data_IF_212828348992
#
_entry.id   IF_212828348992
#
_cell.length_a   1.000
_cell.length_b   1.000
_cell.length_c   1.000
_cell.angle_alpha   90.00
_cell.angle_beta   90.00
_cell.angle_gamma   90.00
#
_symmetry.space_group_name_H-M   'P 1'
#
loop_
_entity.id
_entity.type
_entity.pdbx_description
1 polymer ?
#
# COMPACT_ATOMS: atom_id res chain seq x y z
N UNK A 1 -15.11 30.54 -7.29
CA UNK A 1 -16.10 30.06 -7.51
C UNK A 1 -16.46 28.50 -6.54
N UNK A 2 -16.91 28.63 -5.57
CA UNK A 2 -16.97 27.71 -4.06
C UNK A 2 -17.34 26.24 -4.74
N UNK A 3 -17.83 25.66 -5.98
CA UNK A 3 -17.92 24.35 -6.30
C UNK A 3 -16.31 23.86 -6.78
N UNK A 4 -15.35 24.82 -7.87
CA UNK A 4 -14.31 24.57 -8.30
C UNK A 4 -13.47 24.07 -6.92
N UNK A 5 -13.24 24.77 -5.81
CA UNK A 5 -13.03 24.45 -4.32
C UNK A 5 -12.70 23.39 -3.82
N UNK A 6 -14.41 22.78 -3.78
CA UNK A 6 -14.49 21.68 -3.25
C UNK A 6 -14.40 20.61 -4.20
N UNK A 7 -14.31 20.79 -5.47
CA UNK A 7 -13.76 19.54 -6.25
C UNK A 7 -12.47 18.89 -5.71
N UNK A 8 -11.58 20.14 -5.37
CA UNK A 8 -10.24 19.84 -5.20
C UNK A 8 -9.50 19.25 -3.93
N UNK A 9 -10.66 19.88 -3.58
CA UNK A 9 -10.83 19.26 -1.57
C UNK A 9 -11.08 17.56 -1.74
N UNK A 10 -12.23 17.42 -2.52
CA UNK A 10 -12.66 16.48 -2.44
C UNK A 10 -11.89 14.71 -3.21
N UNK A 11 -11.20 15.10 -4.43
CA UNK A 11 -10.08 14.27 -5.21
C UNK A 11 -8.87 14.23 -4.03
N UNK A 12 -8.33 15.34 -3.33
CA UNK A 12 -8.00 15.12 -2.28
C UNK A 12 -7.75 14.49 -1.33
N UNK A 13 -9.21 14.09 -0.23
CA UNK A 13 -9.39 13.36 0.42
C UNK A 13 -9.44 11.97 -0.01
N UNK A 14 -9.76 12.08 -1.29
CA UNK A 14 -10.20 10.12 -1.59
C UNK A 14 -8.80 9.60 -2.02
N UNK A 15 -7.39 10.79 -1.91
CA UNK A 15 -6.09 10.77 -2.59
C UNK A 15 -5.58 9.64 -1.07
N UNK A 16 -5.68 10.78 -0.31
CA UNK A 16 -5.37 10.60 0.71
C UNK A 16 -5.54 9.32 1.72
N UNK A 17 -7.39 8.85 1.47
CA UNK A 17 -7.74 7.51 2.51
C UNK A 17 -7.36 6.18 1.65
N UNK A 18 -6.90 6.40 -0.09
CA UNK A 18 -6.08 5.24 -0.80
C UNK A 18 -4.95 5.14 -0.13
N UNK A 19 -4.35 6.36 0.34
CA UNK A 19 -2.80 6.23 0.77
C UNK A 19 -2.99 5.61 1.81
N UNK A 20 -3.69 5.99 2.48
CA UNK A 20 -4.05 5.30 3.93
C UNK A 20 -4.47 3.68 3.77
N UNK A 21 -5.17 3.80 3.53
CA UNK A 21 -5.70 2.41 3.18
C UNK A 21 -4.38 1.38 2.75
N UNK A 22 -3.37 1.97 1.36
CA UNK A 22 -2.31 1.68 1.10
C UNK A 22 -1.29 1.08 2.46
N UNK A 23 -1.08 1.97 3.15
CA UNK A 23 -0.80 2.34 4.53
C UNK A 23 -0.45 0.92 5.32
N UNK A 24 -2.08 0.42 5.52
CA UNK A 24 -2.06 -0.25 6.22
C UNK A 24 -1.59 -1.84 5.64
N UNK A 25 -2.07 -1.60 4.03
CA UNK A 25 -1.39 -3.21 3.52
C UNK A 25 -0.18 -3.17 3.57
N UNK A 26 0.54 -2.25 3.80
CA UNK A 26 2.38 -2.17 3.71
C UNK A 26 2.37 -2.75 5.60
N UNK A 27 1.67 -2.17 6.09
CA UNK A 27 1.66 -3.11 8.04
C UNK A 27 1.58 -4.45 7.39
N UNK A 28 0.16 -4.96 6.80
CA UNK A 28 -0.31 -6.29 7.22
C UNK A 28 1.18 -7.04 6.01
N UNK A 29 1.79 -6.41 4.94
CA UNK A 29 3.07 -6.64 4.24
C UNK A 29 4.11 -7.15 5.48
N UNK A 30 4.62 -6.36 6.15
CA UNK A 30 5.58 -6.81 7.49
C UNK A 30 5.71 -7.94 8.22
N UNK A 31 3.61 -7.68 8.88
CA UNK A 31 3.33 -8.94 9.74
C UNK A 31 3.65 -10.13 8.73
N UNK A 32 3.04 -10.35 7.65
CA UNK A 32 3.13 -11.69 6.88
C UNK A 32 4.52 -12.13 6.36
N UNK A 33 5.58 -11.26 6.73
CA UNK A 33 6.84 -11.32 6.69
C UNK A 33 7.26 -12.07 8.06
N UNK A 34 7.03 -11.45 9.18
CA UNK A 34 7.36 -11.85 10.56
C UNK A 34 7.26 -13.46 10.74
N UNK A 35 5.24 -13.57 10.22
CA UNK A 35 5.22 -15.07 10.99
C UNK A 35 5.43 -16.00 9.73
N UNK A 36 6.11 -15.57 8.43
CA UNK A 36 6.81 -16.63 7.72
C UNK A 36 5.09 -17.30 6.74
N UNK A 37 4.07 -16.15 6.43
CA UNK A 37 2.62 -16.87 6.05
C UNK A 37 2.82 -17.18 4.55
N UNK A 38 1.86 -18.73 4.16
CA UNK A 38 2.12 -19.36 3.67
C UNK A 38 2.18 -18.52 2.17
N UNK A 39 3.47 -18.66 1.17
CA UNK A 39 2.62 -17.86 -0.07
C UNK A 39 1.87 -18.78 -1.03
N UNK A 40 0.65 -19.93 -0.91
CA UNK A 40 -0.50 -20.60 -1.30
C UNK A 40 -1.62 -20.09 -0.95
N UNK A 41 -1.52 -18.73 0.58
CA UNK A 41 -2.41 -18.20 0.54
C UNK A 41 -2.80 -16.92 -0.52
N UNK A 42 -3.90 -17.04 -0.96
CA UNK A 42 -4.10 -16.22 -1.80
C UNK A 42 -4.13 -14.08 -1.57
N UNK A 43 -4.36 -14.12 0.03
CA UNK A 43 -4.35 -12.62 0.24
C UNK A 43 -3.26 -12.50 0.58
N UNK A 44 -2.32 -13.19 1.15
CA UNK A 44 -0.81 -12.98 0.79
C UNK A 44 -0.05 -12.26 -0.56
N UNK A 45 -0.63 -13.42 -0.95
CA UNK A 45 -0.13 -13.33 -2.54
C UNK A 45 -0.65 -11.73 -2.80
N UNK A 46 -1.70 -11.32 -2.62
CA UNK A 46 -2.76 -9.92 -3.01
C UNK A 46 -1.60 -8.51 -2.30
N UNK A 47 -1.89 -8.56 -0.91
CA UNK A 47 -0.85 -8.12 0.00
C UNK A 47 0.55 -7.69 -0.74
N UNK A 48 1.53 -9.32 -1.42
CA UNK A 48 2.58 -9.27 -1.73
C UNK A 48 2.42 -8.27 -2.97
N UNK A 49 1.57 -8.67 -4.04
CA UNK A 49 1.70 -8.37 -5.49
C UNK A 49 1.47 -6.66 -5.11
N UNK A 50 0.43 -5.72 -4.19
CA UNK A 50 -0.11 -4.60 -4.20
C UNK A 50 1.19 -3.88 -3.71
N UNK A 51 2.05 -4.07 -2.58
CA UNK A 51 3.16 -3.99 -2.19
C UNK A 51 4.86 -3.39 -2.79
N UNK A 52 4.68 -4.90 -3.82
CA UNK A 52 5.72 -4.73 -5.12
C UNK A 52 6.39 -3.21 -5.24
N UNK A 53 5.49 -2.81 -5.78
CA UNK A 53 6.08 -1.67 -6.64
C UNK A 53 6.76 -0.83 -6.08
N UNK A 54 6.60 -0.81 -4.79
CA UNK A 54 7.11 0.05 -3.67
C UNK A 54 8.23 -0.20 -3.39
N UNK A 55 8.07 -1.53 -2.92
CA UNK A 55 9.22 -2.48 -1.99
C UNK A 55 10.55 -2.60 -2.96
N UNK A 56 10.22 -2.90 -4.14
CA UNK A 56 11.08 -3.81 -5.07
C UNK A 56 12.47 -2.56 -5.07
N UNK A 57 12.25 -1.30 -5.56
CA UNK A 57 12.95 -0.45 -5.81
C UNK A 57 13.67 0.11 -4.50
N UNK A 58 13.05 -0.17 -3.13
CA UNK A 58 13.38 -0.23 -1.74
C UNK A 58 14.97 -1.73 -0.93
N UNK A 59 14.46 -2.58 -2.00
CA UNK A 59 15.05 -3.58 -1.80
C UNK A 59 16.03 -3.82 -2.61
N UNK A 60 15.85 -2.80 -4.02
CA UNK A 60 17.63 -2.58 -4.04
C UNK A 60 18.74 -1.95 -4.13
N UNK A 61 18.11 -1.16 -2.84
CA UNK A 61 18.99 0.06 -2.25
C UNK A 61 19.58 -0.47 -0.90
N UNK A 62 18.50 -1.57 -0.42
CA UNK A 62 19.10 -2.36 0.88
C UNK A 62 19.24 -3.46 0.66
N UNK A 63 20.06 -3.96 0.42
CA UNK A 63 20.49 -5.61 0.67
C UNK A 63 20.30 -6.46 1.90
N UNK A 64 19.85 -7.77 1.54
CA UNK A 64 19.32 -8.41 2.65
C UNK A 64 21.01 -9.11 3.67
#
# INVERSE_FOLDING_TARGET
MFVISNLFVALGEIIKYVLTIYNIVLIIRVFTSWVSASPYNPIVRIVYVLTEPVLRPIRRVIPP
#
